data_IF_407149029237
#
_entry.id   IF_407149029237
#
_cell.length_a   1.000
_cell.length_b   1.000
_cell.length_c   1.000
_cell.angle_alpha   90.00
_cell.angle_beta   90.00
_cell.angle_gamma   90.00
#
_symmetry.space_group_name_H-M   'P 1'
#
loop_
_entity.id
_entity.type
_entity.pdbx_description
1 polymer ?
#
# COMPACT_ATOMS: atom_id res chain seq x y z
N UNK A 1 8.05 21.03 7.51
CA UNK A 1 8.50 20.79 5.89
C UNK A 1 8.03 19.83 5.89
N UNK A 2 7.21 20.40 3.82
CA UNK A 2 6.72 20.40 2.58
C UNK A 2 5.55 19.41 2.78
N UNK A 3 4.51 19.58 2.80
CA UNK A 3 3.42 18.65 3.16
C UNK A 3 2.71 18.23 1.19
N UNK A 4 3.48 17.59 0.77
CA UNK A 4 3.69 17.95 -1.04
C UNK A 4 4.59 16.99 -1.33
N UNK A 5 4.26 15.55 -0.82
CA UNK A 5 4.39 14.62 -1.27
C UNK A 5 3.36 13.77 -2.40
N UNK A 6 2.95 14.66 -3.48
CA UNK A 6 2.02 14.32 -4.67
C UNK A 6 1.36 13.10 -4.89
N UNK A 7 0.22 12.83 -4.55
CA UNK A 7 -0.18 11.60 -3.95
C UNK A 7 -0.16 10.60 -5.39
N UNK A 8 0.01 11.11 -6.26
CA UNK A 8 0.82 10.19 -7.58
C UNK A 8 2.23 9.41 -7.18
N UNK A 9 3.34 9.87 -6.37
CA UNK A 9 4.18 9.36 -5.88
C UNK A 9 4.21 8.63 -4.74
N UNK A 10 3.61 8.45 -3.75
CA UNK A 10 2.84 7.39 -2.72
C UNK A 10 2.21 6.15 -3.51
N UNK A 11 1.38 6.45 -4.29
CA UNK A 11 0.77 5.52 -4.71
C UNK A 11 1.72 4.40 -6.01
N UNK A 12 2.34 4.93 -6.33
CA UNK A 12 3.34 4.18 -7.55
C UNK A 12 4.12 3.47 -6.72
N UNK A 13 4.88 4.21 -5.20
CA UNK A 13 6.12 3.66 -4.72
C UNK A 13 5.18 2.53 -3.87
N UNK A 14 4.04 2.18 -3.74
CA UNK A 14 2.98 1.33 -2.71
C UNK A 14 2.96 -0.19 -3.93
N UNK A 15 2.49 0.53 -5.04
CA UNK A 15 2.84 -0.31 -6.38
C UNK A 15 3.87 -1.22 -6.45
N UNK A 16 4.62 -0.73 -6.58
CA UNK A 16 6.19 -1.78 -6.40
C UNK A 16 5.90 -2.16 -5.43
N UNK A 17 5.85 -1.91 -4.21
CA UNK A 17 6.39 -2.48 -2.91
C UNK A 17 5.42 -4.04 -2.68
N UNK A 18 4.06 -4.02 -3.19
CA UNK A 18 3.50 -5.32 -3.43
C UNK A 18 3.63 -5.79 -4.83
N UNK A 19 4.32 -5.66 -6.27
CA UNK A 19 4.48 -6.16 -7.01
C UNK A 19 5.71 -6.77 -7.11
N UNK A 20 6.29 -5.97 -6.41
CA UNK A 20 8.31 -6.86 -5.84
C UNK A 20 7.93 -8.11 -4.85
N UNK A 21 6.58 -8.07 -4.68
CA UNK A 21 6.30 -9.13 -3.51
C UNK A 21 7.30 -8.91 -2.35
N UNK A 22 7.68 -7.59 -2.07
CA UNK A 22 8.05 -7.13 -0.50
C UNK A 22 7.33 -7.33 0.67
N UNK A 23 5.78 -7.24 0.52
CA UNK A 23 4.75 -7.62 1.54
C UNK A 23 4.17 -8.80 0.65
N UNK A 24 4.43 -9.85 1.06
CA UNK A 24 3.61 -11.39 0.58
C UNK A 24 2.46 -11.47 0.75
N UNK A 25 1.56 -12.25 0.10
CA UNK A 25 0.19 -12.53 -0.28
C UNK A 25 0.15 -12.88 1.40
N UNK A 26 -1.04 -12.78 1.53
CA UNK A 26 -1.95 -13.20 3.10
C UNK A 26 -1.27 -12.21 4.17
N UNK A 27 -0.01 -11.46 4.00
CA UNK A 27 0.49 -11.08 4.66
C UNK A 27 -0.21 -9.07 5.00
N UNK A 28 -0.17 -8.72 6.44
CA UNK A 28 -0.88 -7.88 6.66
C UNK A 28 0.45 -6.40 6.02
N UNK A 29 -0.28 -5.35 5.35
CA UNK A 29 0.12 -4.26 4.97
C UNK A 29 1.22 -3.80 6.47
N UNK A 30 2.50 -3.48 6.28
CA UNK A 30 3.10 -3.10 7.53
C UNK A 30 3.22 -1.42 7.28
N UNK A 31 2.00 -1.24 7.88
CA UNK A 31 1.63 0.76 7.59
C UNK A 31 2.32 1.59 8.56
N UNK A 32 3.16 1.25 9.92
CA UNK A 32 4.06 1.76 10.28
C UNK A 32 4.83 2.24 9.61
N UNK A 33 6.07 0.89 9.58
CA UNK A 33 7.28 1.04 8.26
C UNK A 33 6.92 1.64 6.68
N UNK A 34 5.83 1.11 6.90
CA UNK A 34 5.66 2.68 5.64
C UNK A 34 5.24 3.64 5.60
N UNK A 35 4.76 4.23 6.54
CA UNK A 35 5.00 5.49 6.77
C UNK A 35 6.58 6.32 7.13
N UNK A 36 7.13 5.47 8.00
CA UNK A 36 8.62 6.04 8.37
C UNK A 36 9.36 5.77 6.81
N UNK A 37 9.15 4.52 5.83
CA UNK A 37 10.36 4.85 4.83
C UNK A 37 9.53 6.07 4.06
N UNK A 38 8.40 5.81 3.62
CA UNK A 38 7.59 7.26 3.00
C UNK A 38 7.98 8.43 3.47
N UNK A 39 8.59 9.03 4.75
CA UNK A 39 7.98 9.89 5.50
C UNK A 39 6.87 10.61 5.40
N UNK A 40 5.33 9.76 5.40
CA UNK A 40 4.67 10.13 5.60
C UNK A 40 3.57 9.93 6.60
N UNK A 41 2.15 10.44 6.62
CA UNK A 41 1.85 10.57 8.15
C UNK A 41 0.57 9.02 7.65
N UNK A 42 0.05 8.41 8.74
CA UNK A 42 -1.30 7.32 8.31
C UNK A 42 -2.35 7.84 7.11
N UNK A 43 -2.73 8.82 7.36
CA UNK A 43 -3.64 9.30 6.42
C UNK A 43 -3.54 9.03 5.22
N UNK A 44 -2.70 9.96 4.14
CA UNK A 44 -2.54 9.69 3.05
C UNK A 44 -1.46 8.56 2.71
N UNK A 45 -0.95 7.76 4.01
CA UNK A 45 -0.78 6.04 3.69
C UNK A 45 -2.24 5.11 3.59
N UNK A 46 -3.11 5.36 4.16
CA UNK A 46 -4.25 4.99 3.73
C UNK A 46 -5.46 5.32 2.54
N UNK A 47 -5.36 6.87 2.55
CA UNK A 47 -5.74 7.19 1.26
C UNK A 47 -5.59 6.00 -0.09
N UNK A 48 -3.94 6.27 -0.15
CA UNK A 48 -3.23 5.47 -1.21
C UNK A 48 -4.24 4.01 -1.22
N UNK A 49 -3.81 3.22 0.26
CA UNK A 49 -4.22 2.08 0.28
C UNK A 49 -5.56 1.83 0.43
N UNK A 50 -6.63 2.63 -0.12
CA UNK A 50 -7.88 2.74 -0.60
C UNK A 50 -7.98 2.17 -2.15
N UNK A 51 -7.28 3.21 -2.72
CA UNK A 51 -7.22 3.30 -4.44
C UNK A 51 -6.73 1.60 -4.44
N UNK A 52 -5.55 1.36 -4.03
CA UNK A 52 -4.92 -0.09 -4.05
C UNK A 52 -5.80 -1.20 -3.53
N UNK A 53 -6.58 -0.83 -2.95
CA UNK A 53 -7.91 -2.03 -2.53
C UNK A 53 -9.06 -2.04 -3.83
N UNK A 54 -9.31 -0.79 -4.04
CA UNK A 54 -10.25 -0.78 -5.44
C UNK A 54 -9.67 -1.65 -6.80
N UNK A 55 -8.19 -1.65 -6.62
CA UNK A 55 -7.30 -2.17 -7.79
C UNK A 55 -7.19 -3.77 -7.86
N UNK A 56 -7.32 -4.33 -6.45
CA UNK A 56 -7.58 -5.30 -6.03
C UNK A 56 -5.88 -5.94 -5.13
N UNK A 57 -5.10 -4.94 -5.68
CA UNK A 57 -3.97 -5.27 -4.83
C UNK A 57 -3.69 -5.00 -3.25
N UNK A 58 -4.51 -5.04 -2.54
CA UNK A 58 -4.64 -5.12 -0.70
C UNK A 58 -5.96 -5.15 -0.35
N UNK A 59 -6.41 -6.08 0.48
CA UNK A 59 -7.51 -5.72 0.91
C UNK A 59 -7.46 -4.92 2.41
N UNK A 60 -8.65 -3.95 2.39
CA UNK A 60 -8.77 -3.53 3.78
C UNK A 60 -9.72 -4.37 4.88
N UNK A 61 -9.07 -4.50 5.78
CA UNK A 61 -9.44 -5.05 6.99
C UNK A 61 -10.13 -4.00 8.16
N UNK A 62 -11.27 -4.28 8.40
CA UNK A 62 -11.84 -3.13 9.23
C UNK A 62 -10.75 -2.80 10.68
N UNK A 63 -10.89 -1.71 10.99
CA UNK A 63 -10.27 -1.61 12.14
C UNK A 63 -8.86 -1.99 12.58
N UNK A 64 -8.36 -2.81 11.52
CA UNK A 64 -6.94 -3.22 11.53
C UNK A 64 -6.03 -3.41 10.03
N UNK A 65 -6.45 -2.02 8.92
CA UNK A 65 -5.27 -1.95 8.18
C UNK A 65 -5.89 -2.18 6.95
N UNK A 66 -4.65 -3.21 6.45
CA UNK A 66 -4.97 -3.75 5.26
C UNK A 66 -3.97 -4.92 4.75
N UNK A 67 -4.35 -6.17 4.22
CA UNK A 67 -3.62 -6.83 3.81
C UNK A 67 -2.97 -7.34 2.12
N UNK A 68 -2.44 -8.25 1.88
CA UNK A 68 -2.07 -8.56 0.58
C UNK A 68 -3.17 -9.92 0.21
N UNK A 69 -4.27 -9.82 -0.76
CA UNK A 69 -4.56 -10.59 -0.98
C UNK A 69 -4.11 -12.12 -1.21
N UNK A 70 -4.36 -13.03 -1.29
CA UNK A 70 -3.44 -14.21 -1.77
C UNK A 70 -3.57 -14.52 -3.12
N UNK A 71 -4.25 -14.02 -4.20
CA UNK A 71 -4.33 -14.18 -5.36
C UNK A 71 -3.59 -12.73 -6.00
N UNK A 72 -3.10 -11.90 -5.48
CA UNK A 72 -2.49 -10.54 -5.54
C UNK A 72 -1.10 -10.47 -6.74
N UNK A 73 -0.61 -11.48 -6.96
CA UNK A 73 -0.10 -11.47 -8.12
C UNK A 73 -0.49 -11.86 -9.52
N UNK A 74 -1.60 -11.33 -10.08
CA UNK A 74 -1.38 -10.80 -11.56
C UNK A 74 -0.03 -10.45 -11.78
N UNK A 75 0.64 -11.63 -12.37
CA UNK A 75 2.17 -10.91 -12.96
C UNK A 75 1.19 -10.79 -14.72
N UNK A 76 0.88 -9.37 -15.01
CA UNK A 76 1.29 -8.82 -16.47
C UNK A 76 1.99 -8.97 -17.06
N UNK A 77 1.92 -9.66 -17.76
CA UNK A 77 3.46 -10.16 -19.10
C UNK A 77 3.73 -9.27 -19.93
#
# INVERSE_FOLDING_TARGET
MSKEFVHTSLLEELREVFIRGEVLPGQKVPERELCERFGVSRTPLREALKVLAAEGQVELLPNRGAMVPEMSLEVVE
#
